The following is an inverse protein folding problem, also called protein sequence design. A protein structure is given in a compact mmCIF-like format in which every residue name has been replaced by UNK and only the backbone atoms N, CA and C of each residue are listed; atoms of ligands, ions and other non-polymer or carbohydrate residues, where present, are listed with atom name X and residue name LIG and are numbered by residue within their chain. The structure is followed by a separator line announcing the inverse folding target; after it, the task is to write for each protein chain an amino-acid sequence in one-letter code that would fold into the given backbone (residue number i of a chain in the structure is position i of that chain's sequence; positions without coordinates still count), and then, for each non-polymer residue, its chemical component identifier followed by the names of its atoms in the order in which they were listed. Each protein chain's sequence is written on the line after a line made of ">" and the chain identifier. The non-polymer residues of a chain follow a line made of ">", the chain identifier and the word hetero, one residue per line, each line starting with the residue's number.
data_IF_913170446085
#
_entry.id   IF_913170446085
#
_cell.length_a   1.000
_cell.length_b   1.000
_cell.length_c   1.000
_cell.angle_alpha   90.00
_cell.angle_beta   90.00
_cell.angle_gamma   90.00
#
_symmetry.space_group_name_H-M   'P 1'
#
loop_
_entity.id
_entity.type
_entity.pdbx_description
1 polymer ?
#
# COMPACT_ATOMS: atom_id res chain seq x y z
N UNK A 1 -20.14 -8.91 2.78
CA UNK A 1 -18.81 -8.73 1.98
C UNK A 1 -17.68 -9.81 1.95
N UNK A 2 -17.05 -10.04 1.35
CA UNK A 2 -15.65 -10.98 1.27
C UNK A 2 -14.72 -9.81 1.99
N UNK A 3 -14.27 -10.05 3.19
CA UNK A 3 -12.52 -9.66 3.67
C UNK A 3 -11.40 -10.24 2.83
N UNK A 4 -10.13 -9.99 2.67
CA UNK A 4 -9.06 -10.26 2.25
C UNK A 4 -8.12 -9.94 3.70
N UNK A 5 -7.65 -10.23 4.01
CA UNK A 5 -6.50 -10.32 4.95
C UNK A 5 -4.92 -10.47 4.67
N UNK A 6 -3.85 -8.85 4.61
CA UNK A 6 -3.28 -9.43 3.77
C UNK A 6 -2.16 -10.17 4.55
N UNK A 7 -1.97 -10.56 5.85
CA UNK A 7 -1.81 -11.40 6.73
C UNK A 7 -2.34 -12.95 6.18
N UNK A 8 -2.97 -13.20 5.68
CA UNK A 8 -3.62 -14.50 5.90
C UNK A 8 -2.40 -15.53 4.33
N UNK A 9 -2.17 -16.83 5.31
CA UNK A 9 -1.31 -17.42 4.49
C UNK A 9 0.19 -17.17 4.38
N UNK A 10 0.54 -15.81 5.16
CA UNK A 10 2.27 -15.36 5.34
C UNK A 10 2.43 -15.65 6.87
N UNK A 11 3.84 -15.42 7.26
CA UNK A 11 4.31 -15.89 8.33
C UNK A 11 3.50 -15.14 9.42
N UNK A 12 3.02 -14.25 9.34
CA UNK A 12 2.46 -13.49 10.27
C UNK A 12 0.40 -14.27 10.45
N UNK A 13 0.29 -15.31 9.58
CA UNK A 13 -0.88 -15.76 10.05
C UNK A 13 -0.64 -16.96 10.83
N UNK A 14 -1.02 -17.45 11.76
CA UNK A 14 -2.65 -16.83 12.69
C UNK A 14 -2.12 -16.02 13.41
N UNK A 15 -2.69 -14.96 13.99
CA UNK A 15 -2.13 -13.83 14.40
C UNK A 15 -2.52 -13.71 15.78
N UNK A 16 -2.36 -12.36 16.54
CA UNK A 16 -3.50 -12.03 17.74
C UNK A 16 -4.76 -11.84 17.67
N UNK A 17 -5.48 -11.40 16.40
CA UNK A 17 -6.51 -11.53 16.11
C UNK A 17 -7.44 -12.70 15.84
N UNK A 18 -6.84 -13.98 16.13
CA UNK A 18 -7.52 -14.98 15.69
C UNK A 18 -7.51 -15.80 17.25
N UNK A 19 -6.45 -15.71 18.24
CA UNK A 19 -6.28 -15.63 19.37
C UNK A 19 -7.09 -15.21 19.76
N UNK A 20 -7.74 -13.65 19.75
CA UNK A 20 -8.82 -13.10 20.59
C UNK A 20 -10.10 -13.53 20.05
N UNK A 21 -10.14 -14.53 19.15
CA UNK A 21 -11.77 -14.85 18.52
C UNK A 21 -12.06 -13.43 17.64
N UNK A 22 -11.63 -12.58 17.12
CA UNK A 22 -11.81 -11.60 16.62
C UNK A 22 -11.14 -11.85 14.54
N UNK A 23 -10.75 -12.79 14.56
CA UNK A 23 -10.24 -12.98 12.70
C UNK A 23 -11.36 -13.28 12.18
N UNK A 24 -11.90 -11.92 11.09
CA UNK A 24 -13.05 -11.72 10.66
C UNK A 24 -13.27 -12.85 8.87
N UNK A 25 -11.29 -13.48 8.77
CA UNK A 25 -12.00 -14.01 7.76
C UNK A 25 -11.71 -15.58 7.66
N UNK A 26 -12.22 -15.59 8.71
CA UNK A 26 -12.13 -17.13 9.25
C UNK A 26 -13.57 -17.10 10.27
N UNK A 27 -14.72 -17.91 9.38
CA UNK A 27 -15.54 -17.99 9.74
C UNK A 27 -15.77 -18.88 11.22
N UNK A 28 -14.73 -19.59 11.23
CA UNK A 28 -14.53 -21.12 12.28
C UNK A 28 -14.21 -20.44 13.71
N UNK A 29 -13.28 -19.43 13.38
CA UNK A 29 -12.84 -18.36 14.73
C UNK A 29 -14.01 -17.32 15.02
N UNK A 30 -14.77 -16.66 14.21
CA UNK A 30 -15.44 -15.38 14.25
C UNK A 30 -16.83 -16.33 14.46
N UNK A 31 -17.35 -17.13 14.22
CA UNK A 31 -18.79 -17.49 14.29
C UNK A 31 -18.96 -18.93 14.55
N UNK A 32 -17.71 -19.71 14.93
CA UNK A 32 -17.88 -21.10 15.36
C UNK A 32 -18.41 -22.18 13.91
N UNK A 33 -18.38 -21.42 12.90
CA UNK A 33 -18.55 -22.87 11.91
C UNK A 33 -18.06 -22.32 10.83
N UNK A 34 -17.39 -23.66 9.79
CA UNK A 34 -16.03 -22.83 8.57
C UNK A 34 -17.16 -22.54 7.64
N UNK A 35 -17.12 -21.24 6.79
CA UNK A 35 -17.57 -20.88 5.76
C UNK A 35 -16.63 -20.63 5.04
N UNK A 36 -15.09 -21.58 4.68
CA UNK A 36 -14.35 -21.52 3.59
C UNK A 36 -15.27 -22.22 2.61
N UNK A 37 -14.99 -21.40 1.23
CA UNK A 37 -15.80 -21.76 0.09
C UNK A 37 -14.86 -22.63 -0.25
N UNK A 38 -15.44 -23.59 -1.18
CA UNK A 38 -15.04 -24.65 -2.07
C UNK A 38 -13.60 -23.96 -3.17
N UNK A 39 -13.78 -22.78 -2.88
CA UNK A 39 -12.51 -22.32 -4.18
C UNK A 39 -11.03 -21.72 -3.29
N UNK A 40 -11.05 -21.91 -2.17
CA UNK A 40 -10.33 -21.72 -1.05
C UNK A 40 -8.92 -22.32 -1.31
N UNK A 41 -8.10 -22.15 -1.76
CA UNK A 41 -6.65 -23.41 -2.15
C UNK A 41 -5.23 -22.54 -1.29
N UNK A 42 -5.80 -21.90 -0.22
CA UNK A 42 -4.80 -21.45 0.28
C UNK A 42 -4.78 -22.78 1.75
N UNK A 43 -3.72 -22.65 2.48
CA UNK A 43 -3.36 -22.99 4.14
C UNK A 43 -4.26 -22.33 4.73
N UNK A 44 -5.85 -23.24 5.24
CA UNK A 44 -6.95 -23.07 6.58
C UNK A 44 -6.12 -22.54 7.73
N UNK A 45 -6.37 -21.14 7.87
CA UNK A 45 -5.80 -20.75 9.18
C UNK A 45 -5.70 -21.28 10.52
N UNK A 46 -7.37 -21.73 10.20
CA UNK A 46 -7.49 -22.47 11.63
C UNK A 46 -6.49 -23.61 12.26
N UNK A 47 -6.75 -24.07 11.23
CA UNK A 47 -6.00 -26.20 10.95
C UNK A 47 -4.30 -25.36 11.43
N UNK A 48 -3.96 -24.56 11.04
CA UNK A 48 -2.81 -24.00 11.40
C UNK A 48 -2.22 -23.20 12.55
N UNK A 49 -3.67 -22.62 13.14
CA UNK A 49 -3.52 -22.26 14.49
C UNK A 49 -3.36 -23.23 15.68
N UNK A 50 -4.40 -24.32 15.48
CA UNK A 50 -4.50 -25.42 16.37
C UNK A 50 -3.53 -26.19 16.12
N UNK A 51 -2.60 -26.65 14.97
CA UNK A 51 -1.56 -27.21 14.85
C UNK A 51 -0.43 -26.63 15.78
N UNK A 52 -0.36 -25.11 15.46
CA UNK A 52 0.32 -24.24 16.58
C UNK A 52 -0.33 -24.89 18.03
N UNK A 53 -0.75 -25.31 18.30
CA UNK A 53 -1.40 -25.44 19.97
C UNK A 53 -2.10 -24.19 20.13
N UNK A 54 -2.58 -23.66 19.40
CA UNK A 54 -3.31 -22.63 19.42
C UNK A 54 -2.83 -20.96 20.22
N UNK A 55 -1.62 -21.12 19.47
CA UNK A 55 -0.88 -20.17 19.47
C UNK A 55 -0.48 -19.15 18.50
N UNK A 56 -0.76 -17.75 18.59
CA UNK A 56 -0.19 -16.63 17.60
C UNK A 56 0.92 -16.69 17.14
N UNK A 57 1.19 -16.29 15.69
CA UNK A 57 2.77 -16.03 15.24
C UNK A 57 3.32 -14.83 15.94
N UNK A 58 4.65 -14.57 16.59
CA UNK A 58 4.98 -13.05 17.20
C UNK A 58 4.51 -12.20 15.74
N UNK A 59 4.24 -11.09 16.15
CA UNK A 59 3.81 -10.63 15.32
C UNK A 59 5.27 -9.42 14.52
N UNK A 60 5.00 -8.59 13.48
CA UNK A 60 6.11 -8.10 13.09
C UNK A 60 7.03 -7.44 14.10
N UNK A 61 8.44 -8.06 14.08
CA UNK A 61 9.56 -7.47 15.26
C UNK A 61 10.11 -6.31 14.86
N UNK A 62 10.16 -5.69 15.88
CA UNK A 62 10.35 -4.41 15.59
C UNK A 62 12.55 -4.67 15.33
N UNK A 63 12.86 -3.96 14.20
CA UNK A 63 14.35 -4.13 13.89
C UNK A 63 15.02 -2.44 13.80
N UNK A 64 16.14 -2.74 14.00
CA UNK A 64 17.23 -1.69 13.96
C UNK A 64 17.95 -1.91 12.21
N UNK A 65 17.74 -0.82 11.69
CA UNK A 65 18.19 -0.65 10.33
C UNK A 65 19.20 1.00 10.25
N UNK A 66 20.38 0.92 9.79
CA UNK A 66 21.20 2.12 9.45
C UNK A 66 20.91 2.60 8.31
N UNK A 67 20.76 3.87 8.24
CA UNK A 67 20.60 4.76 6.66
C UNK A 67 21.89 5.14 6.34
N UNK A 68 21.96 4.54 5.08
CA UNK A 68 22.97 4.58 4.45
C UNK A 68 23.54 5.97 3.53
N UNK A 69 22.28 6.18 3.63
CA UNK A 69 22.17 7.92 2.69
C UNK A 69 20.75 8.45 2.96
N UNK A 70 20.99 9.38 3.20
CA UNK A 70 19.90 10.85 3.04
C UNK A 70 20.08 11.50 1.78
N UNK A 71 19.13 12.32 1.06
CA UNK A 71 19.62 12.91 0.12
C UNK A 71 18.35 13.80 -0.18
N UNK A 72 18.41 15.14 0.33
CA UNK A 72 17.93 16.11 0.42
C UNK A 72 17.69 17.04 -0.77
N UNK A 73 15.91 16.95 -0.97
CA UNK A 73 15.79 17.44 -2.57
C UNK A 73 14.67 18.67 -1.88
N UNK A 74 14.23 18.92 -0.81
CA UNK A 74 13.78 20.25 -0.15
C UNK A 74 13.87 20.37 1.34
N UNK A 75 14.15 21.52 1.53
CA UNK A 75 14.29 21.67 3.30
C UNK A 75 13.55 20.54 3.92
N UNK A 76 11.87 20.08 3.12
CA UNK A 76 10.76 19.35 4.05
C UNK A 76 10.50 18.02 3.37
N UNK A 77 11.47 17.76 2.37
CA UNK A 77 11.52 16.12 1.55
C UNK A 77 13.03 15.74 1.10
N UNK A 78 12.98 14.58 1.39
CA UNK A 78 14.42 13.76 1.47
C UNK A 78 13.81 12.62 0.86
N UNK A 79 14.76 11.78 0.26
CA UNK A 79 14.80 10.83 -0.06
C UNK A 79 15.72 9.79 0.95
N UNK A 80 15.25 8.58 1.97
CA UNK A 80 16.26 7.36 2.65
C UNK A 80 16.59 6.58 2.51
N UNK A 81 18.12 5.94 2.22
CA UNK A 81 18.19 4.66 2.01
C UNK A 81 18.47 4.11 3.41
N UNK A 82 17.65 2.71 3.54
CA UNK A 82 18.11 1.86 4.50
C UNK A 82 19.11 1.12 3.84
N UNK A 83 19.69 0.66 4.63
CA UNK A 83 20.59 -1.15 4.72
C UNK A 83 19.76 -1.93 5.49
N UNK A 84 19.34 -3.29 4.57
CA UNK A 84 18.14 -4.19 4.91
C UNK A 84 18.74 -5.09 4.56
N UNK A 85 18.20 -6.17 5.17
CA UNK A 85 18.47 -7.57 4.57
C UNK A 85 17.76 -8.18 3.93
N UNK A 86 18.54 -9.11 2.47
CA UNK A 86 18.18 -9.44 1.09
C UNK A 86 16.53 -9.95 1.17
N UNK A 87 16.26 -10.49 2.43
CA UNK A 87 15.39 -10.68 2.76
C UNK A 87 14.23 -10.32 3.16
N UNK A 88 14.67 -9.29 3.47
CA UNK A 88 13.50 -8.24 4.21
C UNK A 88 13.10 -6.71 2.72
N UNK A 89 14.13 -7.00 1.89
CA UNK A 89 14.36 -6.12 0.75
C UNK A 89 13.18 -7.07 -0.23
N UNK A 90 13.46 -8.53 -0.89
CA UNK A 90 13.07 -9.08 -1.42
C UNK A 90 11.23 -8.85 -0.93
N UNK A 91 10.96 -8.84 0.57
CA UNK A 91 8.90 -9.00 0.85
C UNK A 91 8.38 -7.30 0.66
N UNK A 92 9.18 -6.54 0.39
CA UNK A 92 9.66 -5.22 0.26
C UNK A 92 8.43 -4.88 -1.18
N UNK A 93 9.19 -6.09 -2.05
CA UNK A 93 8.90 -5.52 -4.03
C UNK A 93 7.18 -5.99 -3.93
N UNK A 94 6.69 -6.03 -3.09
CA UNK A 94 4.98 -6.46 -3.42
C UNK A 94 4.64 -5.33 -3.29
N UNK A 95 3.47 -4.89 -4.34
CA UNK A 95 2.75 -3.64 -4.43
C UNK A 95 2.41 -3.33 -3.42
N UNK A 96 2.07 -2.10 -2.69
CA UNK A 96 1.58 -1.63 -1.69
C UNK A 96 2.34 -1.24 -0.45
N UNK A 97 3.39 -1.99 -0.60
CA UNK A 97 4.59 -2.64 0.67
C UNK A 97 5.00 -0.94 1.19
N UNK A 98 4.55 -0.86 2.58
CA UNK A 98 5.04 0.23 3.90
C UNK A 98 5.89 -0.58 4.56
N UNK A 99 6.69 -0.07 5.20
CA UNK A 99 7.35 0.29 7.14
C UNK A 99 6.85 1.03 8.19
N UNK A 100 6.82 0.74 8.72
CA UNK A 100 6.38 1.74 10.40
C UNK A 100 7.73 1.98 10.63
N UNK A 101 8.00 3.40 10.74
CA UNK A 101 9.02 3.79 11.31
C UNK A 101 8.96 4.65 12.32
N UNK A 102 9.64 4.21 13.45
CA UNK A 102 9.41 5.00 15.08
C UNK A 102 9.86 6.39 15.04
N UNK A 103 8.99 7.15 15.87
CA UNK A 103 9.48 8.53 15.86
C UNK A 103 8.99 8.76 17.14
N UNK A 104 10.10 9.00 18.38
CA UNK A 104 9.59 8.78 20.02
C UNK A 104 8.63 7.67 20.10
N UNK A 105 7.60 7.83 20.49
CA UNK A 105 6.43 6.92 21.17
C UNK A 105 5.74 6.33 19.76
N UNK A 106 5.87 7.01 18.73
CA UNK A 106 5.06 6.33 17.51
C UNK A 106 5.34 5.66 16.32
N UNK A 107 4.53 5.59 15.76
CA UNK A 107 4.92 4.89 14.62
C UNK A 107 4.06 5.63 13.40
N UNK A 108 5.14 5.85 12.59
CA UNK A 108 4.53 6.46 11.51
C UNK A 108 4.71 5.69 9.98
N UNK A 109 3.32 5.07 9.66
CA UNK A 109 3.90 4.42 7.84
C UNK A 109 4.47 5.04 6.78
N UNK A 110 5.26 4.72 5.92
CA UNK A 110 6.06 4.91 4.92
C UNK A 110 5.87 3.88 4.22
N UNK A 111 5.45 4.75 3.01
CA UNK A 111 5.55 3.79 1.71
C UNK A 111 6.84 3.13 1.09
N UNK A 112 7.00 2.09 0.88
CA UNK A 112 8.31 1.57 -0.13
C UNK A 112 8.58 2.42 -1.53
N UNK A 113 9.64 3.15 -2.11
CA UNK A 113 9.30 3.74 -3.02
C UNK A 113 10.43 3.13 -4.21
N UNK A 114 11.52 2.36 -3.37
CA UNK A 114 12.44 1.14 -4.63
C UNK A 114 13.46 0.34 -3.48
N UNK A 115 13.22 -1.07 -4.06
CA UNK A 115 13.49 -1.45 -3.22
C UNK A 115 14.70 -2.87 -4.20
N UNK A 116 16.08 -3.30 -3.56
CA UNK A 116 17.00 -3.75 -4.24
C UNK A 116 18.21 -4.62 -3.62
N UNK A 117 18.54 -5.68 -3.70
CA UNK A 117 19.66 -6.20 -2.97
C UNK A 117 19.63 -5.94 -1.42
N UNK A 118 20.37 -5.35 -0.98
CA UNK A 118 20.26 -4.79 0.21
C UNK A 118 20.23 -4.31 1.05
N UNK A 119 18.99 -3.32 0.17
CA UNK A 119 18.83 -1.95 0.46
C UNK A 119 16.78 -1.38 0.48
N UNK A 120 16.27 -0.65 0.92
CA UNK A 120 15.33 -0.05 0.52
C UNK A 120 15.30 1.64 0.79
N UNK A 121 14.91 2.14 0.24
CA UNK A 121 14.25 3.75 -0.17
C UNK A 121 12.78 3.93 0.02
N UNK A 122 12.90 5.00 0.87
CA UNK A 122 11.63 5.85 1.13
C UNK A 122 11.78 7.57 0.73
N UNK A 123 10.56 7.40 0.31
CA UNK A 123 10.78 9.19 0.92
C UNK A 123 9.78 9.88 1.65
N UNK A 124 10.66 10.73 2.75
CA UNK A 124 10.32 11.44 3.60
C UNK A 124 9.64 13.04 3.33
N UNK A 125 8.49 13.25 3.21
CA UNK A 125 7.73 14.62 3.65
C UNK A 125 7.63 15.34 4.58
N UNK A 126 7.83 16.12 5.73
CA UNK A 126 8.09 16.57 6.80
C UNK A 126 6.32 17.56 6.63
N UNK A 127 5.15 16.72 5.99
CA UNK A 127 4.05 17.29 5.77
C UNK A 127 3.19 17.05 7.42
N UNK A 128 3.69 16.30 8.70
CA UNK A 128 3.13 17.14 10.24
C UNK A 128 4.49 16.32 11.14
N UNK A 129 4.05 16.63 12.09
CA UNK A 129 4.54 16.54 13.17
C UNK A 129 5.92 15.19 12.86
N UNK A 130 5.19 13.60 13.39
CA UNK A 130 5.88 13.05 13.10
C UNK A 130 7.03 12.46 11.84
N UNK A 131 6.77 12.85 10.64
CA UNK A 131 7.45 13.46 9.58
C UNK A 131 8.48 14.41 9.62
N UNK A 132 8.23 15.24 9.98
CA UNK A 132 9.17 16.32 10.78
C UNK A 132 10.28 15.67 11.41
N UNK A 133 9.91 15.47 12.90
CA UNK A 133 10.55 14.94 13.55
C UNK A 133 11.19 13.66 13.20
N UNK A 134 10.89 12.50 12.25
CA UNK A 134 11.68 11.90 11.51
C UNK A 134 12.96 12.47 10.38
N UNK A 135 12.53 13.08 9.85
CA UNK A 135 13.55 14.25 9.41
C UNK A 135 14.58 14.80 10.27
N UNK A 136 13.89 15.36 10.60
CA UNK A 136 15.30 16.21 11.86
C UNK A 136 15.78 15.14 12.69
N UNK A 137 15.96 14.36 12.97
CA UNK A 137 16.78 12.79 13.68
C UNK A 137 17.64 11.92 12.50
N UNK A 138 17.52 12.42 10.91
CA UNK A 138 18.50 11.71 9.85
C UNK A 138 19.08 12.15 9.35
N UNK A 139 20.24 11.48 9.40
CA UNK A 139 21.09 11.55 8.83
C UNK A 139 21.99 10.08 8.64
N UNK A 140 22.86 10.33 7.69
CA UNK A 140 23.65 9.08 7.37
C UNK A 140 24.65 8.20 8.42
N UNK A 141 23.86 7.13 8.77
CA UNK A 141 24.52 6.42 9.84
C UNK A 141 23.38 6.44 11.15
N UNK A 142 22.19 7.41 10.63
CA UNK A 142 21.56 6.83 12.18
C UNK A 142 20.76 5.74 11.83
N UNK A 143 20.33 5.18 12.93
CA UNK A 143 19.60 4.06 13.11
C UNK A 143 18.46 4.08 13.35
N UNK A 144 17.38 3.82 12.50
CA UNK A 144 15.82 3.91 12.43
C UNK A 144 15.52 2.57 13.05
N UNK A 145 14.33 2.47 14.06
CA UNK A 145 13.51 1.40 14.58
C UNK A 145 12.32 1.30 13.64
N UNK A 146 12.56 0.47 13.01
CA UNK A 146 10.97 -0.18 12.07
C UNK A 146 10.45 -1.28 12.13
N UNK A 147 8.89 -1.45 11.94
CA UNK A 147 8.65 -2.86 11.68
C UNK A 147 7.82 -2.75 10.46
N UNK A 148 8.11 -4.21 10.13
CA UNK A 148 7.46 -5.02 8.88
C UNK A 148 8.09 -5.40 8.34
N UNK A 149 8.18 -5.78 6.79
CA UNK A 149 7.42 -4.79 5.66
C UNK A 149 5.83 -5.25 6.42
N UNK A 150 4.78 -4.58 5.66
CA UNK A 150 3.79 -4.79 5.51
C UNK A 150 2.80 -4.31 3.88
N UNK A 151 2.04 -5.07 3.39
CA UNK A 151 2.03 -4.73 2.21
C UNK A 151 0.18 -4.43 1.78
N UNK A 152 -0.30 -4.18 2.87
CA UNK A 152 -1.66 -3.37 2.59
C UNK A 152 -1.97 -1.77 2.47
N UNK A 153 -0.06 -0.91 1.99
CA UNK A 153 -0.74 -0.09 1.23
C UNK A 153 -1.41 0.45 0.06
N UNK A 154 -2.05 -1.05 -0.75
CA UNK A 154 -2.56 -0.54 -1.79
C UNK A 154 -4.31 -1.70 -1.45
N UNK A 155 -5.46 -0.77 -1.65
CA UNK A 155 -6.91 -1.46 -1.92
C UNK A 155 -6.35 -1.69 -3.15
N UNK A 156 -6.96 -3.17 -3.43
CA UNK A 156 -7.04 -3.44 -4.92
C UNK A 156 -5.66 -3.93 -5.70
N UNK A 157 -4.48 -4.06 -4.59
CA UNK A 157 -3.55 -3.97 -5.14
C UNK A 157 -2.85 -5.94 -5.41
N UNK A 158 -3.99 -6.80 -5.05
CA UNK A 158 -4.13 -8.34 -5.20
C UNK A 158 -4.50 -8.71 -6.93
N UNK A 159 -5.72 -8.05 -7.04
CA UNK A 159 -6.03 -7.43 -8.12
C UNK A 159 -5.14 -7.18 -9.27
N UNK A 160 -3.60 -6.71 -9.27
CA UNK A 160 -2.91 -6.47 -10.35
C UNK A 160 -2.18 -7.29 -11.30
N UNK A 161 -2.92 -7.67 -12.45
CA UNK A 161 -2.58 -8.50 -13.44
C UNK A 161 -1.48 -7.91 -14.16
N UNK A 162 -0.12 -8.89 -13.42
CA UNK A 162 0.86 -8.17 -14.45
C UNK A 162 1.37 -8.22 -16.07
N UNK A 163 0.29 -9.11 -16.34
CA UNK A 163 0.26 -8.64 -17.60
C UNK A 163 -0.47 -8.03 -18.65
N UNK A 164 -1.54 -6.95 -17.65
CA UNK A 164 -2.46 -6.20 -18.34
C UNK A 164 -1.95 -4.72 -18.88
N UNK A 165 -2.57 -4.05 -19.44
CA UNK A 165 -2.24 -2.54 -19.70
C UNK A 165 -2.47 -1.73 -18.61
N UNK A 166 -2.06 -0.57 -18.23
CA UNK A 166 -2.17 -0.20 -17.20
C UNK A 166 -2.59 1.33 -17.28
N UNK A 167 -3.81 2.12 -16.99
CA UNK A 167 -4.18 3.22 -16.34
C UNK A 167 -3.67 4.65 -15.54
N UNK A 168 -3.49 5.23 -15.66
CA UNK A 168 -3.44 6.06 -13.92
C UNK A 168 -3.51 7.10 -13.31
N UNK A 169 -4.01 7.62 -12.55
CA UNK A 169 -3.84 8.94 -12.15
C UNK A 169 -3.42 9.07 -11.10
N UNK A 170 -1.94 9.89 -10.72
CA UNK A 170 -1.76 10.13 -9.63
C UNK A 170 -1.48 11.38 -9.21
N UNK A 171 -1.04 11.76 -7.95
CA UNK A 171 -0.48 13.10 -7.48
C UNK A 171 0.21 13.24 -5.75
N UNK A 172 1.41 14.01 -6.01
CA UNK A 172 2.32 14.22 -5.07
C UNK A 172 3.03 12.42 -4.94
N UNK A 173 2.88 12.53 -2.99
CA UNK A 173 3.50 11.76 -2.78
C UNK A 173 3.19 10.12 -2.87
N UNK A 174 1.39 10.33 -3.52
CA UNK A 174 0.79 8.81 -3.87
C UNK A 174 1.40 7.96 -5.16
N UNK A 175 2.61 8.58 -5.71
CA UNK A 175 3.47 8.29 -6.52
C UNK A 175 4.47 7.30 -6.26
N UNK A 176 4.79 7.39 -4.65
CA UNK A 176 5.58 6.45 -3.87
C UNK A 176 5.20 4.98 -4.48
N UNK A 177 4.56 4.42 -3.95
CA UNK A 177 3.77 2.84 -4.49
C UNK A 177 4.35 2.33 -6.08
N UNK A 178 4.05 3.56 -6.77
CA UNK A 178 4.11 3.26 -8.43
C UNK A 178 5.90 3.25 -8.47
N UNK A 179 6.70 3.67 -7.77
CA UNK A 179 7.72 4.01 -8.38
C UNK A 179 8.47 2.09 -7.53
N UNK A 180 7.92 1.75 -6.62
CA UNK A 180 8.39 0.31 -5.88
C UNK A 180 7.59 -0.37 -7.09
N UNK A 181 6.61 -0.17 -7.63
CA UNK A 181 6.49 -1.47 -8.65
C UNK A 181 6.95 -0.69 -10.38
N UNK A 182 7.63 -0.14 -10.39
CA UNK A 182 7.81 0.56 -11.76
C UNK A 182 8.31 -0.27 -12.68
N UNK A 183 8.96 -1.09 -12.59
CA UNK A 183 9.73 -2.33 -13.41
C UNK A 183 8.50 -3.05 -13.70
N UNK A 184 7.15 -3.51 -12.90
CA UNK A 184 6.50 -4.49 -13.37
C UNK A 184 5.18 -3.08 -14.65
N UNK A 185 5.36 -2.00 -14.00
CA UNK A 185 4.57 -0.91 -15.11
C UNK A 185 5.49 -0.99 -16.27
N UNK A 186 6.48 -1.00 -16.41
CA UNK A 186 7.71 -0.95 -17.42
C UNK A 186 6.80 -1.58 -18.71
N UNK A 187 6.67 -0.71 -20.36
CA UNK A 187 5.65 -0.91 -21.31
C UNK A 187 4.59 -1.18 -21.28
N UNK A 188 4.04 -0.96 -20.27
CA UNK A 188 2.19 -1.38 -20.19
C UNK A 188 1.55 -0.43 -20.01
N UNK A 189 1.88 1.11 -19.18
CA UNK A 189 1.48 2.05 -19.11
C UNK A 189 0.74 2.91 -20.06
N UNK A 190 -0.24 2.64 -20.39
CA UNK A 190 -1.60 3.13 -21.42
C UNK A 190 -1.46 4.85 -21.65
N UNK A 191 -1.77 4.93 -20.42
CA UNK A 191 -1.89 6.54 -20.23
C UNK A 191 -1.60 6.76 -18.56
N UNK A 192 -1.07 7.72 -18.31
CA UNK A 192 -0.51 8.15 -17.32
C UNK A 192 -0.96 9.71 -16.94
N UNK A 193 -1.57 9.86 -16.30
CA UNK A 193 -1.95 11.62 -15.68
C UNK A 193 -1.47 11.74 -14.01
N UNK A 194 -0.32 12.81 -14.35
CA UNK A 194 0.10 13.07 -12.94
C UNK A 194 0.39 15.03 -12.74
N UNK A 195 -0.63 15.12 -11.58
CA UNK A 195 -0.20 16.31 -11.04
C UNK A 195 0.82 16.08 -9.93
N UNK A 196 2.00 16.73 -9.69
CA UNK A 196 3.35 16.89 -9.18
C UNK A 196 2.95 16.96 -7.37
N UNK A 197 1.67 17.71 -7.72
CA UNK A 197 1.92 18.67 -6.13
C UNK A 197 2.69 19.42 -5.74
N UNK A 198 3.40 19.17 -4.51
CA UNK A 198 4.32 19.98 -3.75
C UNK A 198 5.91 18.94 -4.12
N UNK A 199 5.69 17.94 -4.92
CA UNK A 199 7.19 17.22 -4.89
C UNK A 199 7.62 18.14 -5.48
N UNK A 200 9.29 18.03 -5.44
CA UNK A 200 10.24 18.63 -5.87
C UNK A 200 10.60 18.06 -6.99
N UNK A 201 10.64 19.29 -7.94
CA UNK A 201 11.18 18.44 -9.38
C UNK A 201 12.71 18.14 -9.73
N UNK A 202 13.42 18.11 -9.57
CA UNK A 202 14.44 17.07 -9.14
C UNK A 202 14.37 15.50 -8.76
N UNK A 203 13.49 15.64 -7.82
CA UNK A 203 13.31 14.40 -7.13
C UNK A 203 12.63 13.70 -8.53
N UNK A 204 11.29 14.44 -9.08
CA UNK A 204 10.86 13.41 -9.73
C UNK A 204 11.88 13.26 -11.53
N UNK A 205 12.74 14.11 -11.16
CA UNK A 205 13.08 13.77 -12.74
C UNK A 205 14.24 12.76 -12.86
N UNK A 206 15.13 12.66 -11.01
CA UNK A 206 15.51 11.56 -10.68
C UNK A 206 14.85 10.23 -10.87
N UNK A 207 13.86 9.94 -10.12
CA UNK A 207 13.22 8.52 -9.61
C UNK A 207 12.18 8.36 -10.43
N UNK A 208 11.43 9.17 -11.26
CA UNK A 208 10.17 8.57 -12.15
C UNK A 208 10.36 8.81 -13.49
N UNK A 209 12.11 8.94 -14.03
CA UNK A 209 12.49 8.84 -14.91
C UNK A 209 12.22 7.61 -16.01
N UNK A 210 11.81 7.85 -17.12
CA UNK A 210 11.64 6.45 -17.91
C UNK A 210 9.74 6.51 -17.76
N UNK A 211 8.71 6.93 -16.29
CA UNK A 211 7.42 6.88 -16.84
C UNK A 211 7.67 8.52 -17.95
N UNK A 212 6.33 7.81 -18.87
CA UNK A 212 5.53 9.45 -19.97
C UNK A 212 4.34 9.44 -18.88
N UNK A 213 4.42 10.86 -18.88
CA UNK A 213 2.60 11.61 -18.20
C UNK A 213 2.22 12.46 -19.24
N UNK A 214 0.76 12.67 -19.11
CA UNK A 214 0.38 14.06 -18.93
C UNK A 214 0.14 14.58 -17.93
N UNK A 215 0.88 15.98 -17.54
CA UNK A 215 0.46 16.66 -16.57
C UNK A 215 -1.02 17.66 -16.48
N UNK A 216 -1.19 17.33 -15.51
CA UNK A 216 -2.57 17.75 -15.18
C UNK A 216 -3.01 18.20 -13.68
N UNK A 217 -3.46 19.29 -13.63
CA UNK A 217 -3.96 19.91 -12.24
C UNK A 217 -5.58 19.24 -11.87
N UNK A 218 -5.03 18.30 -10.77
CA UNK A 218 -5.96 17.31 -10.55
C UNK A 218 -7.40 18.33 -9.05
N UNK A 219 -6.98 19.37 -9.14
CA UNK A 219 -7.81 20.26 -8.39
C UNK A 219 -8.94 21.02 -8.95
N UNK A 220 -9.14 20.83 -10.62
CA UNK A 220 -9.60 21.23 -11.43
C UNK A 220 -10.04 20.28 -12.43
N UNK A 221 -9.24 19.70 -12.81
CA UNK A 221 -9.38 18.39 -13.67
C UNK A 221 -9.58 16.99 -13.34
N UNK A 222 -9.96 16.68 -12.23
CA UNK A 222 -9.66 15.55 -11.62
C UNK A 222 -11.28 14.84 -12.39
N UNK A 223 -11.93 15.37 -13.10
CA UNK A 223 -13.41 14.48 -13.66
C UNK A 223 -13.11 14.29 -14.49
N UNK A 224 -12.73 15.15 -15.60
CA UNK A 224 -12.58 15.45 -17.42
C UNK A 224 -11.18 14.09 -17.33
N UNK A 225 -9.76 13.86 -16.43
CA UNK A 225 -8.73 12.71 -16.36
C UNK A 225 -9.99 11.77 -15.81
N UNK A 226 -10.86 11.48 -15.00
CA UNK A 226 -11.63 10.21 -14.95
C UNK A 226 -12.77 9.57 -16.11
N UNK A 227 -13.06 10.90 -17.00
CA UNK A 227 -13.48 10.38 -18.17
C UNK A 227 -12.68 9.88 -19.67
N UNK A 228 -11.61 10.23 -19.64
CA UNK A 228 -10.84 10.17 -20.10
C UNK A 228 -10.40 8.83 -19.89
N UNK A 229 -9.94 8.47 -18.33
CA UNK A 229 -9.90 6.89 -18.25
C UNK A 229 -10.56 6.07 -18.45
N UNK A 230 -12.08 6.06 -18.82
CA UNK A 230 -13.48 5.48 -18.40
C UNK A 230 -13.35 5.32 -20.52
N UNK A 231 -12.98 6.42 -20.93
CA UNK A 231 -12.81 5.99 -22.67
C UNK A 231 -11.62 4.93 -22.98
N UNK A 232 -10.54 5.33 -22.40
CA UNK A 232 -9.34 4.67 -22.57
C UNK A 232 -9.42 3.25 -22.01
N UNK A 233 -10.15 2.96 -20.88
CA UNK A 233 -10.12 1.60 -20.33
C UNK A 233 -11.51 0.84 -21.17
N UNK A 234 -12.62 1.34 -21.67
CA UNK A 234 -13.35 0.59 -22.71
C UNK A 234 -12.37 0.59 -23.88
N UNK A 235 -11.66 1.56 -24.63
CA UNK A 235 -10.28 0.97 -25.46
C UNK A 235 -9.66 -0.23 -25.56
N UNK A 236 -9.01 -0.37 -24.91
CA UNK A 236 -8.72 -1.57 -24.18
C UNK A 236 -9.35 -2.58 -24.09
N UNK A 237 -10.11 -2.23 -23.83
CA UNK A 237 -11.48 -4.05 -23.35
C UNK A 237 -11.80 -4.40 -24.53
N UNK A 238 -11.93 -3.21 -26.01
CA UNK A 238 -12.26 -3.78 -26.95
C UNK A 238 -10.74 -4.26 -28.18
N UNK A 239 -10.06 -3.28 -27.83
CA UNK A 239 -8.60 -3.82 -28.27
C UNK A 239 -7.50 -5.08 -27.98
N UNK A 240 -7.49 -5.16 -26.50
CA UNK A 240 -6.43 -6.01 -25.68
C UNK A 240 -7.01 -7.74 -25.48
N UNK A 241 -8.48 -7.23 -25.48
CA UNK A 241 -8.92 -8.59 -24.95
C UNK A 241 -8.79 -8.64 -23.40
N UNK A 242 -7.86 -7.89 -22.27
CA UNK A 242 -7.83 -7.78 -21.07
C UNK A 242 -7.86 -6.52 -20.58
N UNK A 243 -8.57 -6.89 -19.09
CA UNK A 243 -9.32 -5.95 -18.44
C UNK A 243 -8.39 -5.07 -17.82
N UNK A 244 -8.02 -3.77 -18.45
CA UNK A 244 -6.62 -2.92 -17.74
C UNK A 244 -6.38 -2.81 -16.18
N UNK A 245 -5.56 -2.72 -16.02
CA UNK A 245 -5.18 -2.27 -14.11
C UNK A 245 -5.49 -0.49 -14.02
N UNK A 246 -6.09 -0.15 -13.01
CA UNK A 246 -6.98 1.30 -12.89
C UNK A 246 -6.04 1.38 -11.68
N UNK A 247 -4.83 2.39 -11.45
CA UNK A 247 -4.50 2.62 -10.40
C UNK A 247 -4.80 4.66 -10.18
N UNK A 248 -6.11 4.68 -9.06
CA UNK A 248 -5.94 6.31 -8.81
C UNK A 248 -5.18 6.28 -7.69
N UNK A 249 -4.19 7.49 -7.92
CA UNK A 249 -2.95 7.30 -6.58
C UNK A 249 -3.15 9.06 -6.28
N UNK A 250 -4.38 9.22 -5.14
CA UNK A 250 -4.73 9.82 -4.70
C UNK A 250 -4.80 10.60 -3.62
N UNK A 251 -4.62 10.98 -2.56
CA UNK A 251 -5.65 11.76 -1.39
C UNK A 251 -7.00 11.23 -1.34
N UNK A 252 -7.37 10.76 0.14
CA UNK A 252 -8.74 10.51 0.25
C UNK A 252 -10.18 11.95 -0.79
N UNK A 253 -9.25 13.24 -0.81
CA UNK A 253 -10.94 14.35 -1.42
C UNK A 253 -10.90 14.28 -2.94
N UNK A 254 -9.45 13.73 -3.63
CA UNK A 254 -9.25 13.65 -5.02
C UNK A 254 -10.18 12.29 -5.09
N UNK A 255 -9.80 10.92 -4.20
CA UNK A 255 -10.18 9.86 -4.65
C UNK A 255 -11.77 9.65 -4.47
N UNK A 256 -12.58 10.30 -3.63
CA UNK A 256 -14.00 10.96 -3.87
C UNK A 256 -14.64 10.98 -4.97
N UNK A 257 -13.59 11.91 -5.73
CA UNK A 257 -14.55 12.51 -6.81
C UNK A 257 -13.91 11.57 -8.08
N UNK A 258 -12.91 10.66 -8.04
CA UNK A 258 -12.66 9.77 -9.35
C UNK A 258 -14.00 9.05 -8.84
N UNK A 259 -14.32 8.18 -7.39
CA UNK A 259 -15.04 7.10 -7.36
C UNK A 259 -16.29 7.56 -7.72
N UNK A 260 -16.63 9.09 -7.42
CA UNK A 260 -18.15 9.27 -7.97
C UNK A 260 -18.35 9.75 -9.63
N UNK A 261 -16.90 9.95 -10.40
CA UNK A 261 -17.26 9.77 -11.61
C UNK A 261 -16.90 8.46 -12.66
N UNK A 262 -16.51 7.62 -11.71
CA UNK A 262 -16.42 6.37 -12.10
C UNK A 262 -17.52 5.20 -11.67
N UNK A 263 -18.16 5.52 -10.95
CA UNK A 263 -19.40 4.90 -10.06
C UNK A 263 -20.43 4.41 -11.13
N UNK A 264 -20.22 5.15 -12.12
CA UNK A 264 -21.44 4.42 -13.34
C UNK A 264 -20.72 3.32 -14.40
N UNK A 265 -19.21 2.78 -14.47
CA UNK A 265 -18.65 1.95 -14.72
C UNK A 265 -18.09 1.28 -14.02
N UNK A 266 -17.72 -0.25 -14.82
CA UNK A 266 -17.77 -1.68 -13.93
C UNK A 266 -16.13 -1.87 -13.95
N UNK A 267 -15.27 0.15 -13.46
CA UNK A 267 -14.04 -0.15 -13.41
C UNK A 267 -13.68 -0.56 -11.75
N UNK A 268 -13.22 -1.47 -11.27
CA UNK A 268 -12.45 -1.39 -10.21
C UNK A 268 -11.04 -0.73 -10.07
N UNK A 269 -11.13 -0.12 -8.96
CA UNK A 269 -9.61 0.87 -9.03
C UNK A 269 -8.70 0.42 -8.13
N UNK A 270 -7.17 0.59 -8.02
CA UNK A 270 -7.00 0.25 -7.23
C UNK A 270 -6.22 1.77 -7.00
N UNK A 271 -6.27 1.65 -5.23
CA UNK A 271 -5.65 2.88 -4.96
C UNK A 271 -4.93 2.90 -3.40
N UNK A 272 -4.72 3.98 -3.00
CA UNK A 272 -3.53 4.15 -1.45
C UNK A 272 -4.36 3.94 -0.45
N UNK A 273 -4.03 2.74 0.83
CA UNK A 273 -4.76 2.61 1.92
C UNK A 273 -4.48 3.86 3.27
N UNK A 274 -5.62 4.85 3.13
CA UNK A 274 -5.20 6.03 3.51
C UNK A 274 -5.86 5.62 5.21
N UNK A 275 -5.64 4.70 5.68
CA UNK A 275 -6.37 4.53 7.15
C UNK A 275 -5.44 4.91 8.05
N UNK A 276 -5.57 5.26 9.24
CA UNK A 276 -4.88 5.89 10.10
C UNK A 276 -3.87 4.60 10.68
N UNK A 277 -2.73 4.24 10.44
CA UNK A 277 -2.11 3.18 11.05
C UNK A 277 -1.42 3.33 11.90
N UNK A 278 -1.57 2.69 13.48
CA UNK A 278 -0.84 2.89 14.15
C UNK A 278 -0.06 1.52 15.00
N UNK A 279 -0.31 0.27 14.88
CA UNK A 279 0.62 -0.92 15.64
C UNK A 279 0.80 -1.43 14.06
N UNK A 280 -0.32 -1.12 12.81
CA UNK A 280 0.23 -2.45 11.63
C UNK A 280 -0.03 -3.82 11.85
N UNK A 281 -0.58 -4.08 13.10
CA UNK A 281 -1.11 -5.52 13.67
C UNK A 281 -2.34 -5.93 13.95
N UNK A 282 -3.16 -4.59 13.81
CA UNK A 282 -4.68 -4.81 13.62
C UNK A 282 -5.03 -4.87 15.86
N UNK A 283 -4.07 -4.93 16.64
CA UNK A 283 -4.52 -4.30 18.09
C UNK A 283 -4.75 -3.29 18.27
N UNK A 284 -3.93 -2.24 18.24
CA UNK A 284 -4.24 -0.82 19.33
C UNK A 284 -5.63 -0.24 18.04
N UNK A 285 -6.46 -0.80 17.21
CA UNK A 285 -7.66 -0.74 17.15
C UNK A 285 -7.93 0.62 16.16
N UNK A 286 -6.98 1.50 16.26
CA UNK A 286 -6.73 3.30 15.47
C UNK A 286 -7.28 2.69 13.70
N UNK A 287 -7.43 1.95 13.02
CA UNK A 287 -7.97 1.63 12.06
C UNK A 287 -8.89 0.69 11.84
N UNK A 288 -10.14 0.73 13.05
CA UNK A 288 -10.92 0.15 12.96
C UNK A 288 -12.39 1.08 12.54
N UNK A 289 -12.89 0.33 11.41
CA UNK A 289 -13.73 0.42 10.60
C UNK A 289 -15.09 -0.15 10.94
N UNK A 290 -16.41 0.02 11.23
CA UNK A 290 -17.27 -0.76 11.63
C UNK A 290 -18.06 -0.73 10.00
N UNK A 291 -18.78 -1.69 9.80
CA UNK A 291 -19.86 -1.44 8.71
C UNK A 291 -21.12 -1.40 9.05
N UNK A 292 -22.09 -1.23 7.98
CA UNK A 292 -23.55 -1.44 8.93
C UNK A 292 -24.38 -2.29 8.80
N UNK A 293 -23.29 -3.08 8.46
CA UNK A 293 -23.75 -5.17 8.96
C UNK A 293 -23.06 -5.09 10.29
N UNK A 294 -22.96 -4.40 11.20
CA UNK A 294 -21.94 -4.59 12.21
C UNK A 294 -20.70 -5.14 12.61
N UNK A 295 -20.31 -5.77 11.31
CA UNK A 295 -18.56 -6.21 10.90
C UNK A 295 -17.74 -5.22 11.00
N UNK A 296 -16.87 -5.38 12.53
CA UNK A 296 -15.80 -4.39 12.82
C UNK A 296 -14.09 -4.88 11.81
N UNK A 297 -13.48 -4.39 11.16
CA UNK A 297 -12.52 -4.97 10.45
C UNK A 297 -11.61 -4.15 10.38
N UNK A 298 -10.21 -4.26 10.48
CA UNK A 298 -8.70 -3.80 10.81
C UNK A 298 -8.07 -3.20 9.71
N UNK A 299 -8.49 -1.48 9.11
CA UNK A 299 -7.88 -1.83 7.74
C UNK A 299 -6.64 -1.95 7.73
N UNK A 300 -5.18 -1.85 8.21
CA UNK A 300 -4.33 -2.14 8.67
C UNK A 300 -4.27 -3.79 8.60
N UNK A 301 -5.09 -4.72 8.39
CA UNK A 301 -5.16 -5.95 8.42
C UNK A 301 -5.53 -6.24 6.47
N UNK A 302 -6.89 -5.63 6.32
CA UNK A 302 -8.00 -6.26 5.37
C UNK A 302 -8.34 -4.81 4.54
N UNK A 303 -8.64 -5.25 3.40
CA UNK A 303 -9.37 -4.11 2.63
C UNK A 303 -10.87 -4.72 2.27
N UNK A 304 -11.53 -3.90 1.54
CA UNK A 304 -13.03 -4.28 1.42
C UNK A 304 -12.30 -5.13 -0.27
N UNK A 305 -12.73 -5.82 -0.61
CA UNK A 305 -13.20 -6.66 -2.34
C UNK A 305 -14.24 -5.92 -3.14
#
# INVERSE_FOLDING_TARGET
>A
MSYICADRGTDCCPCALMEAGQCYTCGMISRGKCDCNSGWQGVCPYSEYVMRGKTSSPGKADRLFTVEEKEDFAPDFSVVRLGAPRGFSLKCRRPGSFIMVKSGSWFTPLSVMTCGGESVSLAVNAAGPKTMEILRRTATGTVWEIRGPFTSGLIGGENIDSKAPSLIAARGMALMPLLNIKEQLSGKIKKFYFDPGRLPHDFIAKYAKGFEWEETAMDTEAEAVAKKIISCFEDCMRHAGRRPNVFIMVSPYYEEKFRTALSASNITIIRPNHSNMCCGEGLCGACSYTEEEGVTVRKCKCFDM
#
